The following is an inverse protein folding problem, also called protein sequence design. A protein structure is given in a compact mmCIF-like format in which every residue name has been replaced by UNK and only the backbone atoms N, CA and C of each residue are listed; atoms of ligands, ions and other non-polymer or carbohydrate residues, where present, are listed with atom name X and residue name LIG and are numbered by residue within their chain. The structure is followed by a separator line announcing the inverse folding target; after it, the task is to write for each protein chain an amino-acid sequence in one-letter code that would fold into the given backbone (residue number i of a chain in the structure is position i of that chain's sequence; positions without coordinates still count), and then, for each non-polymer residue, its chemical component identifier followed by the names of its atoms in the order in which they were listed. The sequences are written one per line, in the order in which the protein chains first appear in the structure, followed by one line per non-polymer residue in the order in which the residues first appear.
data_IF_087426483915
#
_entry.id   IF_087426483915
#
_cell.length_a   1.000
_cell.length_b   1.000
_cell.length_c   1.000
_cell.angle_alpha   90.00
_cell.angle_beta   90.00
_cell.angle_gamma   90.00
#
_symmetry.space_group_name_H-M   'P 1'
#
loop_
_entity.id
_entity.type
_entity.pdbx_description
1 polymer ?
#
# COMPACT_ATOMS: atom_id res chain seq x y z
N UNK A 1 6.20 -3.55 9.59
CA UNK A 1 5.33 -3.04 8.57
C UNK A 1 3.87 -2.70 8.27
N UNK A 2 3.86 -1.20 7.93
CA UNK A 2 2.29 -0.73 7.70
C UNK A 2 1.79 -0.62 6.67
N UNK A 3 0.72 -1.28 6.66
CA UNK A 3 0.02 -0.61 5.70
C UNK A 3 -1.86 -0.28 5.44
N UNK A 4 -1.90 0.56 4.82
CA UNK A 4 -3.72 1.19 4.28
C UNK A 4 -4.12 0.78 3.05
N UNK A 5 -4.45 0.01 3.18
CA UNK A 5 -5.76 -0.42 1.91
C UNK A 5 -6.59 0.02 1.05
N UNK A 6 -6.52 0.69 0.20
CA UNK A 6 -8.25 1.24 -0.18
C UNK A 6 -8.66 0.74 -1.30
N UNK A 7 -9.76 -0.14 -1.97
CA UNK A 7 -10.21 -0.78 -2.76
C UNK A 7 -10.63 0.93 -3.84
N UNK A 8 -9.92 0.40 -4.96
CA UNK A 8 -10.61 1.64 -5.71
C UNK A 8 -10.99 1.24 -7.21
N UNK A 9 -11.93 2.41 -7.98
CA UNK A 9 -12.31 2.10 -9.20
C UNK A 9 -10.94 2.67 -10.12
N UNK A 10 -10.39 3.33 -9.38
CA UNK A 10 -8.70 4.32 -10.29
C UNK A 10 -8.49 5.12 -9.04
N UNK A 11 -6.80 5.01 -9.25
CA UNK A 11 -6.27 6.34 -8.71
C UNK A 11 -5.17 6.24 -9.16
N UNK A 12 -4.35 7.52 -8.76
CA UNK A 12 -2.68 8.04 -9.82
C UNK A 12 -2.25 8.74 -8.74
N UNK A 13 -1.25 8.60 -9.11
CA UNK A 13 -0.29 9.58 -8.83
C UNK A 13 0.78 10.51 -9.26
N UNK A 14 0.62 11.79 -9.29
CA UNK A 14 0.95 13.19 -10.11
C UNK A 14 2.23 13.34 -9.31
N UNK A 15 3.41 13.82 -9.99
CA UNK A 15 4.46 14.48 -9.39
C UNK A 15 4.84 15.64 -10.41
N UNK A 16 5.23 17.15 -9.73
CA UNK A 16 5.10 17.98 -10.57
C UNK A 16 4.61 18.40 -11.66
N UNK A 17 3.49 18.11 -12.08
CA UNK A 17 2.14 18.20 -12.80
C UNK A 17 2.31 17.30 -13.60
N UNK A 18 3.00 16.20 -13.50
CA UNK A 18 3.00 15.02 -14.64
C UNK A 18 2.32 13.67 -13.62
N UNK A 19 1.81 12.73 -13.96
CA UNK A 19 1.32 11.68 -14.13
C UNK A 19 2.50 10.58 -13.86
N UNK A 20 2.61 10.67 -12.86
CA UNK A 20 3.87 9.07 -12.86
C UNK A 20 3.33 7.57 -12.99
N UNK A 21 2.33 7.71 -12.79
CA UNK A 21 1.41 6.26 -12.49
C UNK A 21 -0.26 6.68 -12.08
N UNK A 22 -0.73 5.44 -13.13
CA UNK A 22 -2.20 5.56 -12.53
C UNK A 22 -2.76 3.65 -12.69
N UNK A 23 -3.91 3.35 -12.18
CA UNK A 23 -4.57 2.02 -12.13
C UNK A 23 -5.81 2.94 -12.40
N UNK A 24 -6.90 1.52 -12.87
CA UNK A 24 -8.37 1.35 -13.08
C UNK A 24 -8.64 0.74 -11.74
N UNK A 25 -9.46 -0.77 -11.48
CA UNK A 25 -10.06 -1.35 -10.49
C UNK A 25 -8.77 -1.96 -10.04
N UNK A 26 -8.82 -1.84 -8.91
CA UNK A 26 -8.08 -2.41 -7.57
C UNK A 26 -7.35 -1.76 -6.38
N UNK A 27 -6.58 -1.86 -6.11
CA UNK A 27 -6.00 -1.29 -4.64
C UNK A 27 -4.88 -0.61 -4.55
N UNK A 28 -5.21 0.73 -3.96
CA UNK A 28 -4.33 1.78 -3.68
C UNK A 28 -3.62 1.22 -2.65
N UNK A 29 -1.72 1.34 -2.48
CA UNK A 29 -1.43 0.89 -0.78
C UNK A 29 -0.70 2.01 -0.54
N UNK A 30 -0.78 2.33 0.67
CA UNK A 30 -0.13 3.15 1.79
C UNK A 30 0.89 2.46 2.40
N UNK A 31 2.58 2.49 2.41
CA UNK A 31 2.95 1.36 3.06
C UNK A 31 4.14 2.18 3.79
N UNK A 32 4.51 1.98 4.66
CA UNK A 32 4.95 2.56 5.43
C UNK A 32 6.19 1.37 6.48
N UNK A 33 7.34 1.41 6.47
CA UNK A 33 8.19 0.58 6.76
C UNK A 33 9.29 1.23 8.17
N UNK A 34 9.13 0.53 8.82
CA UNK A 34 10.91 0.36 10.01
C UNK A 34 11.70 -0.16 10.13
N UNK A 35 12.75 0.36 10.79
CA UNK A 35 13.95 -0.11 11.28
C UNK A 35 14.01 -1.71 11.38
N UNK A 36 12.97 -2.00 11.88
CA UNK A 36 12.72 -3.49 12.51
C UNK A 36 12.42 -4.47 11.61
N UNK A 37 11.87 -3.97 10.49
CA UNK A 37 10.72 -4.95 9.50
C UNK A 37 12.10 -5.55 8.77
N UNK A 38 11.89 -6.82 8.34
CA UNK A 38 12.62 -8.00 7.35
C UNK A 38 11.29 -8.41 6.47
N UNK A 39 12.21 -8.99 5.54
CA UNK A 39 11.84 -9.79 4.39
C UNK A 39 10.65 -10.85 4.80
N UNK A 40 10.14 -11.41 5.95
CA UNK A 40 9.06 -12.15 6.56
C UNK A 40 7.71 -11.31 6.69
N UNK A 41 8.29 -9.72 6.97
CA UNK A 41 7.16 -8.88 6.98
C UNK A 41 6.40 -8.72 5.55
N UNK A 42 7.67 -8.51 4.74
CA UNK A 42 7.28 -8.44 3.34
C UNK A 42 6.34 -9.48 2.53
N UNK A 43 7.01 -10.92 3.23
CA UNK A 43 6.52 -12.00 2.32
C UNK A 43 5.32 -12.22 2.55
N UNK A 44 4.58 -12.20 4.20
CA UNK A 44 3.29 -12.13 4.57
C UNK A 44 2.26 -11.39 4.32
N UNK A 45 2.70 -10.06 3.84
CA UNK A 45 2.02 -8.58 4.15
C UNK A 45 1.34 -8.62 2.29
N UNK A 46 2.34 -8.68 1.52
CA UNK A 46 1.92 -9.54 0.10
C UNK A 46 1.23 -10.25 0.03
N UNK A 47 1.28 -11.84 0.53
CA UNK A 47 0.46 -12.53 0.30
C UNK A 47 -0.95 -12.96 0.78
N UNK A 48 -1.05 -11.70 2.04
CA UNK A 48 -1.99 -11.39 2.40
C UNK A 48 -3.26 -10.55 1.10
N UNK A 49 -2.17 -9.32 1.36
CA UNK A 49 -2.89 -8.14 0.25
C UNK A 49 -3.60 -8.99 -0.71
N UNK A 50 -2.30 -9.73 -1.48
CA UNK A 50 -3.03 -10.33 -2.91
C UNK A 50 -4.53 -11.30 -2.96
N UNK A 51 -4.49 -11.72 -1.72
CA UNK A 51 -5.56 -13.05 -1.25
C UNK A 51 -6.63 -12.43 -0.43
N UNK A 52 -7.09 -11.33 -0.11
CA UNK A 52 -7.70 -10.63 1.06
C UNK A 52 -9.10 -10.36 0.11
N UNK A 53 -9.87 -11.00 0.43
CA UNK A 53 -11.30 -11.18 -0.10
C UNK A 53 -11.94 -9.82 -0.22
N UNK A 54 -12.20 -8.43 -0.16
CA UNK A 54 -12.37 -7.33 -0.09
C UNK A 54 -13.15 -7.22 -1.43
N UNK A 55 -13.26 -7.71 -2.84
CA UNK A 55 -14.07 -7.39 -3.84
C UNK A 55 -15.28 -8.51 -3.88
N UNK A 56 -15.88 -7.62 -4.86
CA UNK A 56 -17.52 -8.09 -4.79
C UNK A 56 -18.01 -9.31 -5.70
N UNK A 57 -18.28 -10.34 -5.66
CA UNK A 57 -18.49 -11.59 -6.48
C UNK A 57 -19.72 -11.01 -7.23
N UNK A 58 -20.48 -12.08 -8.02
CA UNK A 58 -21.61 -11.45 -9.10
C UNK A 58 -23.15 -11.46 -7.83
N UNK A 59 -23.05 -12.01 -6.31
CA UNK A 59 -23.98 -11.26 -6.00
C UNK A 59 -23.64 -10.53 -4.53
N UNK A 60 -22.71 -9.24 -4.98
CA UNK A 60 -22.34 -8.08 -4.48
C UNK A 60 -22.00 -8.35 -3.45
N UNK A 61 -21.52 -9.36 -2.80
CA UNK A 61 -20.56 -9.93 -1.87
C UNK A 61 -19.14 -9.77 -1.78
N UNK A 62 -18.68 -9.29 -0.94
CA UNK A 62 -16.60 -9.02 -0.69
C UNK A 62 -16.07 -10.63 -0.54
N UNK A 63 -16.01 -10.94 -1.45
CA UNK A 63 -15.49 -12.96 -1.53
C UNK A 63 -14.51 -13.38 -2.22
N UNK A 64 -14.30 -11.90 -3.66
CA UNK A 64 -13.08 -12.30 -3.91
C UNK A 64 -11.77 -11.86 -3.89
N UNK A 65 -10.85 -12.05 -4.19
CA UNK A 65 -9.76 -11.39 -4.11
C UNK A 65 -8.95 -10.34 -5.15
N UNK A 66 -8.09 -9.41 -5.06
CA UNK A 66 -7.45 -9.09 -6.27
C UNK A 66 -7.15 -9.51 -7.51
N UNK A 67 -6.94 -11.18 -7.15
CA UNK A 67 -6.03 -11.97 -8.12
C UNK A 67 -7.56 -12.60 -8.66
N UNK A 68 -8.58 -12.58 -8.01
CA UNK A 68 -9.97 -13.43 -8.79
C UNK A 68 -10.05 -11.89 -9.87
N UNK A 69 -10.37 -10.74 -9.25
CA UNK A 69 -10.47 -9.73 -10.21
C UNK A 69 -9.45 -8.99 -11.28
N UNK A 70 -8.49 -9.87 -11.32
CA UNK A 70 -7.43 -8.94 -12.20
C UNK A 70 -7.35 -7.86 -11.93
N UNK A 71 -7.35 -7.53 -10.75
CA UNK A 71 -7.00 -5.51 -10.65
C UNK A 71 -5.52 -5.19 -10.81
N UNK A 72 -5.52 -4.29 -10.64
CA UNK A 72 -3.78 -3.53 -10.87
C UNK A 72 -3.72 -3.00 -8.93
N UNK A 73 -2.22 -2.93 -8.88
CA UNK A 73 -1.89 -2.38 -7.40
C UNK A 73 -0.96 -1.14 -7.73
N UNK A 74 -1.50 -0.11 -7.09
CA UNK A 74 -0.48 1.26 -6.94
C UNK A 74 0.06 1.31 -5.52
N UNK A 75 1.35 1.27 -5.49
CA UNK A 75 2.11 1.30 -4.20
C UNK A 75 2.78 2.50 -3.87
N UNK A 76 2.39 3.47 -2.66
CA UNK A 76 2.91 4.45 -2.22
C UNK A 76 3.61 4.51 -1.25
N UNK A 77 4.66 4.61 -0.85
CA UNK A 77 5.48 5.11 0.57
C UNK A 77 4.78 5.83 1.01
N UNK A 78 4.72 5.93 2.50
CA UNK A 78 4.00 6.58 3.63
C UNK A 78 4.66 6.08 4.60
N UNK A 79 5.66 7.44 4.77
CA UNK A 79 6.48 6.99 6.27
C UNK A 79 5.16 7.72 7.49
N UNK A 80 4.57 8.62 7.13
CA UNK A 80 3.70 8.90 8.23
C UNK A 80 3.10 8.21 8.91
N UNK A 81 2.42 6.85 8.48
CA UNK A 81 1.85 5.55 9.03
C UNK A 81 2.62 5.48 10.02
N UNK A 82 4.31 5.52 10.72
CA UNK A 82 4.71 5.39 11.87
C UNK A 82 4.78 6.99 12.64
N UNK A 83 3.32 7.63 12.67
CA UNK A 83 3.28 8.97 13.21
C UNK A 83 3.22 8.61 14.55
N UNK A 84 3.63 9.37 15.86
CA UNK A 84 3.87 9.16 17.38
C UNK A 84 2.64 10.64 17.63
N UNK A 85 1.41 10.51 17.90
CA UNK A 85 0.62 11.71 18.25
C UNK A 85 -0.23 11.57 19.75
N UNK A 86 0.85 10.97 20.62
CA UNK A 86 0.40 10.77 22.21
C UNK A 86 0.73 11.95 23.21
N UNK A 87 1.85 12.42 23.02
CA UNK A 87 2.59 13.53 23.57
C UNK A 87 2.22 15.10 22.59
N UNK A 88 0.88 16.30 22.73
CA UNK A 88 1.29 17.08 22.03
C UNK A 88 0.46 17.15 20.69
N UNK A 89 0.40 18.21 19.41
CA UNK A 89 -0.17 18.08 18.42
C UNK A 89 0.49 18.13 17.30
N UNK A 90 2.00 18.29 17.32
CA UNK A 90 3.02 17.63 16.18
C UNK A 90 3.88 16.51 16.24
N UNK A 91 3.12 15.77 15.12
CA UNK A 91 3.64 14.42 15.07
C UNK A 91 5.24 13.97 14.92
N UNK A 92 5.78 13.05 15.55
CA UNK A 92 6.60 12.68 15.81
C UNK A 92 6.95 11.49 14.80
N UNK A 93 8.42 11.18 13.64
CA UNK A 93 8.11 9.98 12.88
C UNK A 93 9.47 9.27 12.75
N UNK A 94 9.56 9.50 14.46
CA UNK A 94 11.18 8.96 15.04
C UNK A 94 10.73 7.11 14.97
N UNK A 95 9.71 7.07 14.98
CA UNK A 95 9.70 5.67 14.53
C UNK A 95 9.53 4.83 13.04
N UNK A 96 9.41 5.98 12.37
CA UNK A 96 9.68 5.28 10.74
C UNK A 96 11.17 5.21 10.60
N UNK A 97 11.79 3.80 9.24
CA UNK A 97 12.71 3.79 9.25
C UNK A 97 13.44 4.50 8.22
N UNK A 98 14.54 4.74 8.75
CA UNK A 98 15.78 5.32 8.23
C UNK A 98 15.63 5.10 6.48
N UNK A 99 15.67 6.11 5.56
CA UNK A 99 16.15 5.91 4.02
C UNK A 99 16.88 4.87 3.91
N UNK A 100 18.13 4.47 4.39
CA UNK A 100 19.18 3.46 4.01
C UNK A 100 18.43 1.77 3.99
N UNK A 101 17.25 2.14 4.86
CA UNK A 101 16.83 0.78 5.33
C UNK A 101 15.03 0.68 4.81
N UNK A 102 14.44 1.98 4.46
CA UNK A 102 13.15 2.02 4.23
C UNK A 102 13.01 2.09 2.45
N UNK A 103 14.09 2.45 1.59
CA UNK A 103 14.16 2.41 0.30
C UNK A 103 13.90 0.97 -0.14
N UNK A 104 15.01 -0.17 0.74
CA UNK A 104 15.45 -1.71 -0.59
C UNK A 104 14.05 -1.76 0.14
N UNK A 105 13.72 -2.27 1.40
CA UNK A 105 12.18 -2.31 1.61
C UNK A 105 11.20 -2.32 1.11
N UNK A 106 11.30 -1.01 0.49
CA UNK A 106 9.76 -0.71 -0.31
C UNK A 106 9.98 -1.08 -1.94
N UNK A 107 11.32 -1.01 -2.64
CA UNK A 107 11.35 -1.70 -3.48
C UNK A 107 11.55 -3.49 -3.65
N UNK A 108 11.93 -4.16 -2.27
CA UNK A 108 11.61 -5.54 -2.34
C UNK A 108 10.05 -5.89 -1.99
N UNK A 109 9.08 -5.00 -1.58
CA UNK A 109 8.01 -4.86 -1.17
C UNK A 109 7.02 -5.18 -2.85
N UNK A 110 7.49 -4.03 -3.65
CA UNK A 110 7.35 -4.17 -4.95
C UNK A 110 7.34 -5.39 -5.98
N UNK A 111 8.67 -5.91 -5.88
CA UNK A 111 9.04 -7.11 -6.45
C UNK A 111 8.05 -8.36 -5.54
N UNK A 112 8.12 -8.34 -4.72
CA UNK A 112 7.33 -9.60 -4.15
C UNK A 112 6.02 -9.30 -4.45
N UNK A 113 5.24 -7.93 -4.23
CA UNK A 113 3.44 -7.95 -4.79
C UNK A 113 3.71 -8.06 -6.52
N UNK A 114 4.45 -7.75 -7.14
CA UNK A 114 4.59 -8.39 -8.77
C UNK A 114 4.32 -9.78 -9.16
N UNK A 115 5.44 -10.88 -8.04
CA UNK A 115 4.76 -11.90 -8.25
C UNK A 115 4.04 -12.72 -7.68
N UNK A 116 3.39 -12.16 -6.68
CA UNK A 116 2.26 -12.54 -6.30
C UNK A 116 0.77 -11.99 -6.87
N UNK A 117 0.59 -11.08 -8.01
CA UNK A 117 -0.20 -10.91 -8.92
C UNK A 117 -0.11 -11.15 -10.57
N UNK A 118 1.28 -11.48 -10.49
CA UNK A 118 2.12 -12.05 -11.64
C UNK A 118 1.55 -10.65 -12.87
N UNK A 119 1.61 -9.77 -12.14
CA UNK A 119 2.15 -8.39 -13.38
C UNK A 119 2.91 -7.70 -12.64
N UNK A 120 3.15 -6.31 -13.26
CA UNK A 120 3.44 -5.37 -13.06
C UNK A 120 2.81 -4.59 -12.09
N UNK A 121 3.45 -4.01 -11.06
CA UNK A 121 3.31 -3.18 -9.79
C UNK A 121 3.14 -1.83 -9.95
N UNK A 122 2.32 -0.57 -10.01
CA UNK A 122 2.57 0.64 -10.32
C UNK A 122 2.99 1.22 -8.87
N UNK A 123 4.06 2.18 -9.35
CA UNK A 123 4.48 3.05 -8.10
C UNK A 123 4.63 4.33 -8.13
N UNK A 124 4.61 5.28 -7.09
CA UNK A 124 5.05 6.40 -6.96
C UNK A 124 6.66 6.40 -7.25
N UNK A 125 7.12 7.50 -6.43
CA UNK A 125 8.59 8.25 -6.39
C UNK A 125 9.09 7.85 -5.02
N UNK A 126 9.90 7.34 -4.48
CA UNK A 126 10.04 7.37 -2.91
C UNK A 126 10.57 8.62 -2.62
N UNK A 127 10.40 9.61 -1.58
CA UNK A 127 10.97 10.66 -1.49
C UNK A 127 10.38 11.92 -2.42
N UNK A 128 9.23 11.71 -3.04
CA UNK A 128 9.10 13.05 -3.99
C UNK A 128 7.77 13.26 -2.97
N UNK A 129 7.50 14.37 -3.55
CA UNK A 129 6.00 15.41 -3.15
C UNK A 129 4.84 14.80 -4.23
N UNK A 130 3.95 14.01 -3.72
CA UNK A 130 3.04 13.39 -4.71
C UNK A 130 1.98 13.85 -4.47
N UNK A 131 0.98 14.12 -5.25
CA UNK A 131 -0.28 14.13 -5.65
C UNK A 131 -1.23 12.93 -5.86
N UNK A 132 -1.20 12.67 -4.50
CA UNK A 132 -2.24 10.84 -4.99
C UNK A 132 -3.80 10.90 -4.96
N UNK A 133 -4.33 10.59 -5.94
CA UNK A 133 -5.93 10.84 -6.37
C UNK A 133 -6.00 9.32 -6.29
N UNK A 134 -7.41 9.28 -5.62
CA UNK A 134 -8.06 7.86 -6.24
C UNK A 134 -9.68 8.18 -5.98
N UNK A 135 -10.33 7.26 -5.93
CA UNK A 135 -11.98 7.22 -6.08
C UNK A 135 -11.88 6.04 -5.51
N UNK A 136 -11.97 6.05 -4.53
CA UNK A 136 -12.38 4.71 -3.23
C UNK A 136 -13.74 4.13 -3.28
N UNK A 137 -13.99 2.79 -3.89
CA UNK A 137 -14.96 1.78 -4.16
C UNK A 137 -15.47 1.42 -2.96
N UNK A 138 -16.52 1.89 -2.27
CA UNK A 138 -17.36 1.05 -1.55
C UNK A 138 -17.88 1.74 -0.28
N UNK A 139 -17.25 2.59 0.56
CA UNK A 139 -15.96 3.00 0.79
C UNK A 139 -15.23 1.77 1.66
N UNK A 140 -13.78 1.31 1.26
CA UNK A 140 -13.40 -0.30 1.54
C UNK A 140 -11.84 -0.10 2.14
N UNK A 141 -11.60 0.24 3.07
CA UNK A 141 -10.38 0.71 3.38
C UNK A 141 -9.96 -0.07 4.86
N UNK A 142 -9.00 -0.81 4.86
CA UNK A 142 -8.48 -1.79 5.87
C UNK A 142 -7.17 -1.53 6.15
N UNK A 143 -6.50 -1.37 7.35
CA UNK A 143 -5.50 -0.79 8.20
C UNK A 143 -4.53 -2.18 8.33
N UNK A 144 -3.49 -2.94 8.14
CA UNK A 144 -2.62 -3.84 8.41
C UNK A 144 -1.51 -3.27 8.73
N UNK A 145 -0.81 -4.19 10.10
CA UNK A 145 0.79 -4.27 10.66
C UNK A 145 0.94 -5.16 10.90
N UNK A 146 2.69 -5.70 10.57
CA UNK A 146 2.79 -7.26 10.85
C UNK A 146 3.05 -7.76 11.67
N UNK A 147 3.52 -6.22 12.84
CA UNK A 147 3.76 -6.82 14.43
C UNK A 147 2.18 -6.62 14.89
N UNK A 148 1.43 -6.60 14.45
CA UNK A 148 0.01 -6.37 15.30
C UNK A 148 -0.79 -6.84 14.88
N UNK A 149 -0.97 -7.95 14.12
CA UNK A 149 -1.74 -8.62 13.19
C UNK A 149 -3.31 -9.25 13.85
N UNK A 150 -4.02 -8.91 13.43
CA UNK A 150 -5.27 -8.77 13.75
C UNK A 150 -6.59 -9.78 13.05
#
# INVERSE_FOLDING_TARGET
MRAVLQRVSRASVTIDGTVKSKIDEGLLVLLGCENADTMEDITWLTHKIANLRIFNDEAGVMNKSILDVGGDILVVSQFTLWASYKKGNRPSYLRAGSHEVTVPLYEAFVREMEQEIGKPVMTGEFGAEMKVELLNDGPVTICMDTKNKE
#
